data_IF_934883218562
#
_entry.id   IF_934883218562
#
_cell.length_a   1.000
_cell.length_b   1.000
_cell.length_c   1.000
_cell.angle_alpha   90.00
_cell.angle_beta   90.00
_cell.angle_gamma   90.00
#
_symmetry.space_group_name_H-M   'P 1'
#
loop_
_entity.id
_entity.type
_entity.pdbx_description
1 polymer ?
#
# COMPACT_ATOMS: atom_id res chain seq x y z
N UNK A 1 14.13 6.76 7.44
CA UNK A 1 14.04 7.16 5.75
C UNK A 1 12.65 7.39 5.61
N UNK A 2 12.53 8.17 4.23
CA UNK A 2 11.54 8.31 3.39
C UNK A 2 10.85 7.21 2.91
N UNK A 3 9.75 7.03 2.55
CA UNK A 3 9.06 5.63 2.09
C UNK A 3 7.76 6.20 1.30
N UNK A 4 7.56 5.90 0.47
CA UNK A 4 6.41 6.11 -0.45
C UNK A 4 5.90 4.73 -0.60
N UNK A 5 4.64 4.89 -0.60
CA UNK A 5 3.80 3.43 -0.70
C UNK A 5 2.54 3.81 -1.92
N UNK A 6 2.69 2.83 -2.59
CA UNK A 6 1.44 2.87 -4.22
C UNK A 6 1.00 1.34 -3.67
N UNK A 7 -0.24 1.43 -3.12
CA UNK A 7 -0.66 0.07 -2.76
C UNK A 7 -2.18 0.40 -2.87
N UNK A 8 -3.21 -1.74 -3.05
CA UNK A 8 -4.26 -1.44 -2.90
C UNK A 8 -4.93 -1.87 -1.45
N UNK A 9 -6.10 -1.56 -1.62
CA UNK A 9 -7.04 -2.22 -0.59
C UNK A 9 -6.24 -2.68 1.07
N UNK A 10 -5.43 -3.35 0.87
CA UNK A 10 -4.44 -3.77 2.13
C UNK A 10 -3.48 -2.66 2.44
N UNK A 11 -3.03 -1.92 1.52
CA UNK A 11 -2.17 -0.72 1.80
C UNK A 11 -3.07 0.58 2.48
N UNK A 12 -4.87 0.80 2.01
CA UNK A 12 -5.64 1.51 2.76
C UNK A 12 -5.89 1.15 3.58
N UNK A 13 -6.08 -0.05 4.38
CA UNK A 13 -7.07 -0.99 5.20
C UNK A 13 -5.17 -0.73 6.24
N UNK A 14 -4.44 -0.69 5.73
CA UNK A 14 -2.57 -0.81 6.19
C UNK A 14 -2.43 0.57 7.25
N UNK A 15 -3.12 1.35 7.09
CA UNK A 15 -3.11 2.60 7.70
C UNK A 15 -3.17 2.18 9.72
N UNK A 16 -4.21 1.39 9.68
CA UNK A 16 -4.31 0.93 11.48
C UNK A 16 -3.26 -0.40 11.35
N UNK A 17 -2.66 -0.84 10.20
CA UNK A 17 -2.05 -2.24 10.05
C UNK A 17 -0.78 -2.08 9.97
N UNK A 18 -0.05 -2.39 8.69
CA UNK A 18 1.26 -2.37 9.00
C UNK A 18 1.97 -0.92 8.36
N UNK A 19 1.30 0.14 7.21
CA UNK A 19 1.56 1.62 7.39
C UNK A 19 1.96 1.80 8.88
N UNK A 20 1.02 1.66 9.70
CA UNK A 20 0.86 2.23 11.08
C UNK A 20 2.21 2.26 11.63
N UNK A 21 2.85 0.41 11.05
CA UNK A 21 3.80 0.06 12.08
C UNK A 21 5.14 0.33 11.24
N UNK A 22 5.35 0.72 9.99
CA UNK A 22 6.08 1.36 9.17
C UNK A 22 6.55 2.96 10.09
N UNK A 23 5.50 3.64 9.91
CA UNK A 23 4.93 5.19 11.03
C UNK A 23 6.03 5.24 11.97
N UNK A 24 6.32 4.17 13.22
CA UNK A 24 6.62 4.22 14.36
C UNK A 24 8.67 4.62 13.93
N UNK A 25 8.94 4.22 12.53
CA UNK A 25 10.42 4.46 12.71
C UNK A 25 10.93 5.33 11.53
N UNK A 26 9.55 5.69 10.39
CA UNK A 26 10.52 5.91 8.93
C UNK A 26 9.07 7.27 8.96
N UNK A 27 9.50 8.12 8.05
CA UNK A 27 8.37 8.91 7.42
C UNK A 27 7.79 8.00 6.07
N UNK A 28 6.14 8.23 6.05
CA UNK A 28 5.75 7.51 5.12
C UNK A 28 4.38 8.02 4.52
N UNK A 29 4.83 8.51 3.35
CA UNK A 29 3.82 8.74 2.63
C UNK A 29 3.03 7.91 1.90
N UNK A 30 2.16 7.67 1.57
CA UNK A 30 0.91 6.80 1.06
C UNK A 30 -0.18 7.40 0.45
N UNK A 31 0.07 6.52 -0.91
CA UNK A 31 -0.97 7.25 -2.02
C UNK A 31 -1.54 6.06 -2.55
N UNK A 32 -1.93 5.30 -1.95
CA UNK A 32 -2.84 3.65 -2.20
C UNK A 32 -3.85 3.92 -2.28
N UNK A 33 -5.00 3.44 -2.76
CA UNK A 33 -6.49 3.14 -3.12
C UNK A 33 -6.69 1.74 -3.10
N UNK A 34 -7.88 1.71 -2.84
CA UNK A 34 -8.39 0.45 -2.66
C UNK A 34 -9.40 -0.06 -3.80
N UNK A 35 -8.98 -0.84 -4.59
CA UNK A 35 -9.83 -1.94 -5.66
C UNK A 35 -9.29 -1.28 -6.80
N UNK A 36 -8.09 -1.17 -7.06
CA UNK A 36 -7.34 -0.40 -8.30
C UNK A 36 -6.21 -1.69 -8.91
N UNK A 37 -6.54 -1.85 -10.42
CA UNK A 37 -5.39 -2.18 -11.16
C UNK A 37 -3.91 -2.18 -11.17
N UNK A 38 -3.61 -2.36 -12.06
CA UNK A 38 -1.99 -1.99 -12.93
C UNK A 38 -2.10 -0.30 -13.71
N UNK A 39 -3.19 0.00 -14.50
CA UNK A 39 -3.31 0.99 -14.75
C UNK A 39 -3.22 2.23 -13.99
N UNK A 40 -3.64 1.88 -12.37
CA UNK A 40 -3.81 3.17 -11.28
C UNK A 40 -2.20 2.98 -11.10
N UNK A 41 -1.42 1.86 -11.23
CA UNK A 41 0.04 2.00 -10.37
C UNK A 41 0.57 3.10 -11.28
N UNK A 42 0.94 2.57 -12.65
CA UNK A 42 1.60 3.19 -13.83
C UNK A 42 1.24 4.68 -13.56
N UNK A 43 -0.02 5.32 -13.63
CA UNK A 43 -0.35 6.53 -13.38
C UNK A 43 0.17 7.68 -12.34
N UNK A 44 0.08 6.69 -11.00
CA UNK A 44 0.30 7.15 -9.82
C UNK A 44 1.98 7.24 -9.65
N UNK A 45 2.33 6.67 -10.73
CA UNK A 45 4.30 6.25 -10.57
C UNK A 45 4.60 8.27 -12.06
N UNK A 46 3.80 7.88 -12.64
CA UNK A 46 3.87 9.17 -13.67
C UNK A 46 3.91 10.51 -13.04
N UNK A 47 2.45 10.61 -12.04
CA UNK A 47 2.00 11.31 -11.45
C UNK A 47 2.88 12.11 -10.32
N UNK A 48 3.53 11.15 -9.49
CA UNK A 48 4.46 11.13 -8.54
C UNK A 48 6.03 11.38 -8.57
N UNK A 49 6.03 10.83 -10.15
CA UNK A 49 7.50 10.60 -10.20
C UNK A 49 8.51 11.17 -9.11
N UNK A 50 8.72 12.81 -9.25
CA UNK A 50 9.79 13.25 -8.95
C UNK A 50 9.55 13.36 -7.21
N UNK A 51 8.80 12.86 -6.36
CA UNK A 51 8.33 12.68 -5.18
C UNK A 51 9.02 11.55 -4.94
N UNK A 52 8.70 10.06 -5.45
CA UNK A 52 8.91 8.85 -5.36
C UNK A 52 10.69 8.38 -5.79
N UNK A 53 10.99 9.39 -6.59
CA UNK A 53 12.19 9.63 -6.82
C UNK A 53 13.10 10.22 -5.92
N UNK A 54 12.67 10.78 -5.06
CA UNK A 54 13.35 11.53 -3.91
C UNK A 54 13.37 10.51 -2.54
N UNK A 55 12.43 10.14 -2.47
CA UNK A 55 12.25 9.30 -1.51
C UNK A 55 13.55 8.16 -1.84
N UNK A 56 13.91 7.42 0.10
CA UNK A 56 14.41 6.39 -0.13
C UNK A 56 14.37 5.11 -0.52
N UNK A 57 12.45 5.04 -0.45
CA UNK A 57 12.43 3.56 -0.45
C UNK A 57 10.74 3.50 -1.39
N UNK A 58 10.46 3.16 -2.46
CA UNK A 58 9.17 2.85 -2.72
C UNK A 58 8.92 1.47 -2.46
N UNK A 59 7.44 1.32 -1.79
CA UNK A 59 6.70 0.17 -1.51
C UNK A 59 6.01 -0.26 -2.78
N UNK A 60 5.39 -0.72 -3.36
CA UNK A 60 4.09 -1.63 -4.10
C UNK A 60 3.24 -3.00 -3.89
N UNK A 61 2.09 -2.50 -3.62
CA UNK A 61 1.33 -3.98 -3.28
C UNK A 61 0.31 -3.87 -4.42
N UNK A 62 0.31 -4.32 -5.99
CA UNK A 62 -0.53 -4.18 -7.11
C UNK A 62 -0.95 -5.15 -7.15
N UNK A 63 -1.17 -6.52 -7.08
CA UNK A 63 -1.40 -7.89 -7.83
C UNK A 63 -2.81 -8.51 -7.52
N UNK A 64 -2.78 -7.98 -6.17
CA UNK A 64 -4.42 -8.93 -5.07
C UNK A 64 -5.51 -8.29 -6.30
N UNK A 65 -5.15 -7.15 -6.54
CA UNK A 65 -7.01 -7.05 -7.58
C UNK A 65 -6.60 -7.87 -8.57
N UNK A 66 -5.50 -8.09 -9.19
CA UNK A 66 -5.41 -8.75 -10.39
C UNK A 66 -5.71 -10.16 -10.27
N UNK A 67 -4.84 -10.88 -9.78
CA UNK A 67 -5.42 -12.05 -9.49
C UNK A 67 -7.01 -12.50 -8.80
N UNK A 68 -7.29 -11.31 -8.26
CA UNK A 68 -8.61 -11.95 -7.75
C UNK A 68 -9.51 -11.56 -8.42
N UNK A 69 -9.65 -10.83 -9.88
CA UNK A 69 -10.59 -10.38 -10.61
C UNK A 69 -9.99 -9.87 -12.13
N UNK A 70 -8.77 -8.78 -11.90
CA UNK A 70 -8.83 -8.19 -13.32
C UNK A 70 -8.08 -8.99 -14.52
N UNK A 71 -7.11 -10.12 -13.32
CA UNK A 71 -6.46 -10.56 -14.80
C UNK A 71 -7.17 -11.35 -15.91
N UNK A 72 -8.32 -12.50 -15.14
CA UNK A 72 -9.20 -13.11 -15.61
C UNK A 72 -9.79 -12.47 -16.74
N UNK A 73 -10.45 -11.47 -16.59
CA UNK A 73 -11.12 -9.90 -17.59
C UNK A 73 -9.95 -9.53 -18.68
N UNK A 74 -9.33 -9.81 -18.48
CA UNK A 74 -8.06 -8.89 -18.95
C UNK A 74 -7.46 -9.49 -20.30
N UNK A 75 -6.83 -10.87 -19.37
CA UNK A 75 -5.91 -11.61 -20.38
C UNK A 75 -4.79 -11.77 -20.68
N UNK A 76 -4.32 -11.67 -21.78
CA UNK A 76 -2.85 -11.52 -22.12
C UNK A 76 -2.41 -9.94 -21.97
N UNK A 77 -3.64 -9.34 -22.09
CA UNK A 77 -3.42 -7.56 -22.00
C UNK A 77 -2.84 -7.27 -20.50
N UNK A 78 -3.34 -8.13 -19.66
CA UNK A 78 -2.86 -7.46 -18.33
C UNK A 78 -1.52 -7.91 -18.24
N UNK A 79 -0.60 -8.95 -18.65
CA UNK A 79 0.81 -10.04 -18.60
C UNK A 79 1.80 -8.69 -19.72
N UNK A 80 1.11 -7.74 -20.66
CA UNK A 80 1.86 -6.58 -21.47
C UNK A 80 1.73 -5.40 -20.37
N UNK A 81 0.81 -5.17 -20.27
CA UNK A 81 0.69 -3.96 -18.95
C UNK A 81 1.42 -3.92 -17.48
N UNK A 82 1.56 -5.88 -16.79
CA UNK A 82 2.71 -5.92 -16.15
C UNK A 82 3.99 -5.81 -16.07
N UNK A 83 4.40 -5.95 -17.28
CA UNK A 83 5.55 -6.23 -18.22
C UNK A 83 5.71 -4.72 -18.07
N UNK A 84 5.07 -4.05 -18.67
CA UNK A 84 5.32 -1.92 -18.49
C UNK A 84 5.75 -1.98 -17.24
N UNK A 85 4.60 -2.26 -16.14
CA UNK A 85 4.84 -1.18 -14.49
C UNK A 85 6.46 -2.14 -14.42
N UNK A 86 6.88 -3.52 -14.30
CA UNK A 86 8.03 -3.52 -14.04
C UNK A 86 9.13 -2.87 -14.51
N UNK A 87 8.90 -2.88 -15.96
CA UNK A 87 10.40 -2.57 -16.55
C UNK A 87 10.06 -0.92 -16.38
N UNK A 88 9.23 -0.14 -16.02
CA UNK A 88 8.89 1.40 -15.22
C UNK A 88 9.44 0.85 -13.69
N UNK A 89 9.41 0.43 -12.95
CA UNK A 89 10.02 0.37 -12.03
C UNK A 89 11.42 0.07 -11.40
N UNK A 90 11.59 -1.00 -12.73
CA UNK A 90 13.05 -0.91 -13.51
C UNK A 90 14.16 0.23 -13.49
N UNK A 91 13.28 1.28 -13.62
CA UNK A 91 14.26 2.66 -14.03
C UNK A 91 14.18 3.42 -13.63
N UNK A 92 13.75 3.43 -11.85
CA UNK A 92 13.60 4.56 -10.90
C UNK A 92 15.09 4.28 -10.22
N UNK A 93 15.34 5.73 -9.84
CA UNK A 93 16.39 5.83 -8.97
C UNK A 93 16.09 5.78 -7.28
N UNK A 94 15.17 4.71 -7.02
CA UNK A 94 14.73 4.80 -6.08
C UNK A 94 14.66 3.14 -5.41
N UNK A 95 14.93 2.42 -4.16
CA UNK A 95 14.28 1.41 -4.24
C UNK A 95 13.39 1.20 -4.44
N UNK A 96 13.12 -0.32 -4.63
CA UNK A 96 11.55 -0.72 -4.54
C UNK A 96 11.42 -2.11 -4.32
N UNK A 97 10.43 -2.66 -3.54
CA UNK A 97 10.06 -3.49 -2.62
C UNK A 97 8.78 -3.97 -3.31
N UNK A 98 8.01 -4.79 -3.92
CA UNK A 98 6.97 -5.50 -4.51
C UNK A 98 6.31 -6.16 -3.55
N UNK A 99 5.90 -5.92 -2.55
CA UNK A 99 4.90 -6.74 -1.20
C UNK A 99 3.58 -7.61 -2.10
N UNK A 100 3.73 -8.95 -2.18
CA UNK A 100 2.75 -9.75 -2.48
C UNK A 100 1.97 -10.52 -1.28
N UNK A 101 1.36 -9.02 -0.89
CA UNK A 101 -0.09 -9.53 0.01
C UNK A 101 -0.83 -11.27 0.06
N UNK A 102 -0.73 -11.85 0.70
CA UNK A 102 -1.36 -13.59 0.78
C UNK A 102 -2.39 -13.33 0.47
N UNK A 103 -3.17 -14.28 0.06
CA UNK A 103 -4.85 -14.62 -0.12
C UNK A 103 -5.17 -16.44 0.13
N UNK A 104 -6.28 -16.04 0.63
CA UNK A 104 -7.47 -17.80 0.48
C UNK A 104 -7.95 -17.46 -0.96
N UNK A 105 -7.45 -18.80 -1.71
CA UNK A 105 -7.54 -18.98 -2.96
C UNK A 105 -9.27 -19.25 -3.31
N UNK A 106 -9.85 -18.83 -3.98
CA UNK A 106 -11.50 -18.95 -4.25
C UNK A 106 -11.57 -19.68 -5.89
N UNK A 107 -12.27 -20.14 -6.07
CA UNK A 107 -12.66 -21.09 -7.26
C UNK A 107 -12.08 -19.80 -8.67
N UNK A 108 -13.03 -18.54 -8.28
CA UNK A 108 -12.88 -17.38 -9.71
C UNK A 108 -11.81 -16.68 -9.60
N UNK A 109 -10.58 -17.35 -8.68
CA UNK A 109 -9.39 -16.22 -9.00
C UNK A 109 -8.20 -17.17 -10.06
N UNK A 110 -7.58 -16.59 -10.24
CA UNK A 110 -6.60 -17.20 -11.20
C UNK A 110 -5.03 -17.12 -11.13
N UNK A 111 -4.75 -18.13 -9.98
CA UNK A 111 -3.85 -18.27 -9.86
C UNK A 111 -2.33 -18.30 -10.26
N UNK A 112 -2.44 -18.45 -11.97
CA UNK A 112 -1.37 -17.85 -12.68
C UNK A 112 -0.66 -16.47 -13.09
N UNK A 113 -2.02 -15.82 -12.76
CA UNK A 113 -1.12 -13.76 -12.59
C UNK A 113 -0.71 -13.95 -11.33
N UNK A 114 -0.21 -14.85 -10.02
CA UNK A 114 0.36 -14.69 -8.81
C UNK A 114 1.78 -15.18 -9.56
N UNK A 115 2.22 -16.34 -10.34
CA UNK A 115 3.21 -16.85 -11.25
C UNK A 115 3.63 -15.97 -12.12
N UNK A 116 2.47 -15.01 -12.49
CA UNK A 116 3.24 -14.49 -14.00
C UNK A 116 3.75 -12.83 -13.30
N UNK A 117 3.47 -12.72 -12.44
CA UNK A 117 3.87 -11.57 -10.95
C UNK A 117 5.10 -11.65 -10.47
N UNK A 118 5.24 -12.80 -10.02
CA UNK A 118 6.67 -13.25 -9.41
C UNK A 118 7.77 -13.40 -10.62
N UNK A 119 7.36 -14.31 -11.88
CA UNK A 119 8.34 -14.24 -12.58
C UNK A 119 8.92 -12.81 -13.56
N UNK A 120 7.65 -12.28 -13.38
CA UNK A 120 8.23 -10.81 -14.04
C UNK A 120 8.88 -10.22 -13.58
N UNK A 121 9.01 -10.14 -12.18
CA UNK A 121 10.08 -9.56 -11.04
C UNK A 121 11.23 -10.37 -10.97
N UNK A 122 11.77 -11.68 -11.28
CA UNK A 122 12.24 -12.15 -10.78
C UNK A 122 13.36 -12.25 -12.27
N UNK A 123 12.69 -11.78 -13.35
CA UNK A 123 12.97 -11.55 -14.88
C UNK A 123 14.03 -10.36 -14.77
N UNK A 124 13.15 -9.36 -13.91
CA UNK A 124 14.21 -7.69 -14.09
C UNK A 124 14.41 -7.44 -12.84
N UNK A 125 14.70 -9.04 -12.21
CA UNK A 125 15.92 -8.69 -10.68
C UNK A 125 15.27 -7.38 -9.97
N UNK A 126 14.22 -7.64 -9.72
CA UNK A 126 13.51 -6.41 -8.79
C UNK A 126 13.21 -7.12 -7.36
N UNK A 127 13.16 -6.20 -6.65
CA UNK A 127 13.15 -6.93 -4.97
C UNK A 127 11.69 -7.42 -4.86
N UNK A 128 11.36 -8.03 -4.19
CA UNK A 128 9.93 -8.76 -3.98
C UNK A 128 9.92 -9.14 -2.38
N UNK A 129 9.01 -9.14 -1.82
CA UNK A 129 8.09 -9.86 -0.44
C UNK A 129 7.00 -10.60 -0.62
N UNK A 130 7.30 -12.10 -1.34
CA UNK A 130 6.23 -13.16 -1.46
C UNK A 130 5.62 -13.42 0.05
N UNK A 131 4.67 -12.72 0.74
CA UNK A 131 4.02 -12.83 1.91
C UNK A 131 2.86 -14.32 1.42
N UNK A 132 2.41 -14.29 0.36
CA UNK A 132 1.67 -15.59 -0.48
C UNK A 132 2.72 -17.24 0.62
N UNK A 133 4.00 -17.72 0.35
CA UNK A 133 4.65 -18.49 0.53
C UNK A 133 4.57 -18.91 2.11
N UNK A 134 4.46 -17.47 2.82
CA UNK A 134 4.67 -17.59 4.54
C UNK A 134 3.71 -18.93 5.04
N UNK A 135 2.81 -19.70 4.39
CA UNK A 135 1.87 -20.12 4.43
C UNK A 135 0.45 -19.58 5.92
N UNK A 136 0.25 -18.60 5.37
CA UNK A 136 -0.75 -18.33 6.54
C UNK A 136 -1.97 -18.61 6.66
N UNK A 137 -3.32 -18.63 7.91
CA UNK A 137 -4.15 -19.68 7.86
C UNK A 137 -5.07 -18.79 7.91
N UNK A 138 -6.69 -19.36 7.80
CA UNK A 138 -7.66 -18.10 7.83
C UNK A 138 -8.11 -17.31 9.06
N UNK A 139 -7.40 -17.45 10.46
CA UNK A 139 -7.40 -16.80 11.68
C UNK A 139 -6.85 -15.61 11.11
N UNK A 140 -5.61 -15.58 10.36
CA UNK A 140 -4.63 -13.93 10.40
C UNK A 140 -5.27 -13.23 9.43
N UNK A 141 -6.35 -13.83 8.33
CA UNK A 141 -7.55 -12.56 7.62
C UNK A 141 -8.86 -12.18 8.32
N UNK A 142 -8.66 -11.20 8.01
CA UNK A 142 -10.12 -10.50 7.85
C UNK A 142 -11.18 -11.42 6.59
N UNK A 143 -11.01 -11.03 5.39
CA UNK A 143 -11.51 -11.90 4.70
C UNK A 143 -10.27 -12.40 3.73
N UNK A 144 -10.94 -13.07 2.76
CA UNK A 144 -10.17 -13.62 1.43
C UNK A 144 -8.97 -13.03 0.74
N UNK A 145 -8.70 -11.85 1.41
CA UNK A 145 -7.58 -10.82 0.46
C UNK A 145 -7.34 -10.08 1.57
N UNK A 146 -7.70 -9.34 2.87
CA UNK A 146 -7.22 -8.98 3.82
C UNK A 146 -6.84 -9.36 5.18
N UNK A 147 -5.55 -9.13 5.48
CA UNK A 147 -5.13 -9.49 6.20
C UNK A 147 -5.83 -8.84 8.11
N UNK A 148 -5.60 -9.35 8.66
CA UNK A 148 -6.74 -8.63 10.14
C UNK A 148 -5.46 -7.48 10.54
N UNK A 149 -6.17 -6.33 11.25
CA UNK A 149 -5.19 -5.68 11.32
C UNK A 149 -3.97 -6.02 12.47
N UNK A 150 -4.21 -6.58 13.72
CA UNK A 150 -3.15 -7.43 14.09
C UNK A 150 -2.15 -8.15 13.34
N UNK A 151 -2.48 -8.96 12.06
CA UNK A 151 -1.34 -9.59 11.26
C UNK A 151 -0.77 -8.53 10.70
N UNK A 152 -1.58 -7.71 10.00
CA UNK A 152 -0.83 -6.87 9.06
C UNK A 152 0.40 -5.63 9.57
N UNK A 153 -0.37 -5.32 11.00
CA UNK A 153 0.43 -4.53 12.29
C UNK A 153 2.08 -5.54 12.29
N UNK A 154 1.86 -6.44 12.54
CA UNK A 154 3.06 -7.18 13.00
C UNK A 154 3.92 -7.61 11.44
N UNK A 155 3.47 -8.09 10.58
CA UNK A 155 4.08 -8.00 9.60
C UNK A 155 5.04 -6.72 9.17
N UNK A 156 4.05 -5.40 9.56
CA UNK A 156 4.68 -3.93 8.94
C UNK A 156 5.70 -3.83 10.55
N UNK A 157 5.98 -4.41 11.84
CA UNK A 157 6.88 -4.31 12.50
C UNK A 157 8.29 -4.90 12.20
N UNK A 158 8.05 -6.37 11.79
CA UNK A 158 9.06 -7.05 11.13
C UNK A 158 9.53 -6.27 9.57
N UNK A 159 8.72 -5.69 8.76
CA UNK A 159 9.45 -4.89 7.78
C UNK A 159 10.04 -3.68 8.43
N UNK A 160 9.90 -3.05 8.94
CA UNK A 160 10.33 -1.44 9.55
C UNK A 160 11.75 -2.15 9.81
N UNK A 161 12.03 -3.08 11.03
CA UNK A 161 13.41 -3.87 10.90
C UNK A 161 14.17 -4.45 10.29
N UNK A 162 13.45 -4.59 8.91
CA UNK A 162 14.55 -5.22 7.81
C UNK A 162 14.58 -3.73 6.76
N UNK A 163 13.48 -2.90 7.16
CA UNK A 163 13.73 -1.80 6.27
C UNK A 163 15.24 -0.87 6.61
N UNK A 164 15.08 -0.78 8.42
CA UNK A 164 15.96 -0.20 9.03
C UNK A 164 17.29 -0.69 8.90
N UNK A 165 17.75 -1.63 8.58
CA UNK A 165 19.31 -2.21 7.92
C UNK A 165 19.81 -2.02 6.56
N UNK A 166 18.64 -1.10 5.92
CA UNK A 166 19.00 -0.57 4.37
C UNK A 166 19.41 0.73 4.50
N UNK A 167 19.01 1.59 5.97
CA UNK A 167 19.60 2.80 6.10
C UNK A 167 20.81 2.98 5.11
N UNK A 168 22.03 2.19 5.13
CA UNK A 168 23.30 3.16 4.63
C UNK A 168 23.50 2.35 3.78
N UNK A 169 22.23 1.61 2.63
CA UNK A 169 22.78 1.05 1.18
C UNK A 169 22.38 2.17 0.27
N UNK A 170 23.06 2.68 -0.61
CA UNK A 170 23.15 3.70 -1.41
C UNK A 170 22.15 3.47 -2.68
N UNK A 171 21.33 4.32 -2.28
CA UNK A 171 20.10 4.87 -3.86
C UNK A 171 20.74 4.17 -5.02
N UNK A 172 19.46 3.54 -5.89
CA UNK A 172 19.81 3.36 -6.78
C UNK A 172 20.15 4.54 -7.87
N UNK A 173 21.07 4.46 -8.99
CA UNK A 173 21.42 5.09 -9.59
C UNK A 173 21.38 5.21 -11.26
N UNK A 174 21.38 5.95 -11.99
CA UNK A 174 21.42 5.82 -13.56
C UNK A 174 20.35 5.02 -14.39
N UNK A 175 19.23 4.96 -13.72
CA UNK A 175 18.04 4.75 -14.25
C UNK A 175 17.08 6.21 -14.56
N UNK A 176 16.30 5.88 -15.76
CA UNK A 176 15.55 6.70 -16.82
C UNK A 176 14.43 6.29 -17.27
N UNK A 177 13.56 6.78 -17.76
CA UNK A 177 12.76 6.48 -18.40
C UNK A 177 12.44 7.47 -19.58
N UNK A 178 13.16 6.62 -20.74
CA UNK A 178 13.00 7.66 -22.01
C UNK A 178 11.55 7.59 -22.97
N UNK A 179 10.98 6.57 -23.04
CA UNK A 179 9.39 6.54 -23.67
C UNK A 179 8.39 5.77 -22.98
N UNK A 180 7.16 6.82 -22.30
CA UNK A 180 6.29 6.05 -21.79
C UNK A 180 4.95 5.98 -22.46
N UNK A 181 4.08 5.13 -22.95
CA UNK A 181 2.95 4.87 -23.78
C UNK A 181 1.74 5.41 -22.86
N UNK A 182 2.00 5.15 -21.61
CA UNK A 182 0.75 5.93 -20.81
C UNK A 182 0.90 7.67 -20.28
N UNK A 183 -0.72 8.41 -20.40
CA UNK A 183 -0.44 9.68 -20.02
C UNK A 183 -1.69 9.40 -19.26
N UNK A 184 -1.47 10.57 -18.28
CA UNK A 184 -2.46 10.80 -17.52
C UNK A 184 -3.50 12.32 -17.99
N UNK A 185 -4.43 12.55 -17.48
CA UNK A 185 -4.93 13.71 -17.77
C UNK A 185 -6.12 13.75 -16.18
N UNK A 186 -5.45 14.41 -16.22
CA UNK A 186 -6.99 15.38 -14.92
C UNK A 186 -7.91 15.67 -15.76
N UNK A 187 -9.15 15.79 -14.95
CA UNK A 187 -10.66 16.39 -15.41
C UNK A 187 -10.46 17.65 -15.75
N UNK A 188 -9.90 18.67 -14.85
CA UNK A 188 -9.54 19.91 -14.60
C UNK A 188 -8.43 20.00 -16.26
N UNK A 189 -7.78 19.67 -16.24
CA UNK A 189 -6.62 19.94 -17.54
C UNK A 189 -7.48 19.21 -18.93
N UNK A 190 -8.69 18.85 -18.59
CA UNK A 190 -9.09 18.26 -19.97
C UNK A 190 -10.29 19.03 -20.21
N UNK A 191 -11.03 19.66 -19.33
CA UNK A 191 -11.84 21.03 -19.41
C UNK A 191 -11.73 22.29 -18.66
N UNK A 192 -10.90 23.25 -18.76
CA UNK A 192 -10.09 24.23 -17.70
C UNK A 192 -10.93 24.66 -17.77
N UNK A 193 -12.36 25.29 -18.83
CA UNK A 193 -13.46 26.21 -18.32
C UNK A 193 -14.39 25.96 -17.60
N UNK A 194 -14.74 24.54 -16.79
CA UNK A 194 -15.57 23.82 -16.40
C UNK A 194 -15.38 23.60 -15.15
N UNK A 195 -16.08 24.74 -14.08
CA UNK A 195 -15.99 24.12 -12.96
C UNK A 195 -15.73 22.91 -12.24
N UNK A 196 -15.25 22.69 -11.47
CA UNK A 196 -15.05 20.97 -10.86
C UNK A 196 -15.33 20.92 -9.33
N UNK A 197 -15.87 20.13 -9.20
CA UNK A 197 -15.71 19.46 -7.69
C UNK A 197 -14.46 19.50 -7.11
N UNK A 198 -14.59 19.67 -5.85
CA UNK A 198 -13.12 19.30 -5.20
C UNK A 198 -13.06 18.37 -3.98
N UNK A 199 -12.82 16.77 -4.07
CA UNK A 199 -12.44 16.09 -3.12
C UNK A 199 -11.51 16.36 -2.03
N UNK A 200 -10.94 15.80 -0.74
CA UNK A 200 -9.95 15.86 -0.13
C UNK A 200 -10.12 15.01 1.13
N UNK A 201 -9.72 13.93 1.53
CA UNK A 201 -9.48 12.79 2.54
C UNK A 201 -7.87 13.41 3.01
N UNK A 202 -7.71 12.09 3.92
CA UNK A 202 -6.19 11.76 4.05
C UNK A 202 -5.64 11.29 3.41
N UNK A 203 -5.50 10.27 2.35
CA UNK A 203 -5.03 9.96 1.54
C UNK A 203 -4.71 10.50 -0.27
N UNK A 204 -5.99 11.49 -0.01
CA UNK A 204 -5.98 12.03 -1.81
C UNK A 204 -6.74 13.31 -1.40
N UNK A 205 -6.82 14.14 -2.82
CA UNK A 205 -7.15 15.31 -2.71
C UNK A 205 -6.99 15.59 -4.71
N UNK A 206 -8.26 15.60 -4.89
CA UNK A 206 -8.38 15.96 -6.72
C UNK A 206 -9.66 16.48 -6.74
N UNK A 207 -10.19 17.12 -8.26
CA UNK A 207 -10.90 17.29 -8.62
C UNK A 207 -11.63 16.54 -9.19
N UNK A 208 -13.08 16.88 -9.94
CA UNK A 208 -13.70 15.92 -10.18
C UNK A 208 -15.31 16.51 -10.68
N UNK A 209 -15.82 15.98 -11.92
CA UNK A 209 -16.57 16.15 -12.73
C UNK A 209 -17.95 15.63 -12.84
N UNK A 210 -19.46 15.79 -12.47
CA UNK A 210 -20.71 15.08 -12.79
C UNK A 210 -20.59 15.27 -14.47
N UNK A 211 -20.67 14.35 -15.19
CA UNK A 211 -20.65 14.23 -16.41
C UNK A 211 -21.97 14.17 -17.19
N UNK A 212 -22.54 15.43 -16.98
CA UNK A 212 -24.27 16.00 -17.42
C UNK A 212 -24.66 15.73 -18.76
N UNK A 213 -23.80 15.77 -19.73
CA UNK A 213 -23.40 16.04 -20.83
C UNK A 213 -22.51 15.61 -21.62
N UNK A 214 -22.60 15.33 -22.91
CA UNK A 214 -21.45 14.39 -23.67
C UNK A 214 -20.06 15.22 -23.93
N UNK A 215 -19.35 14.53 -23.47
CA UNK A 215 -17.81 15.39 -23.07
C UNK A 215 -16.89 14.52 -24.27
N UNK A 216 -16.25 15.12 -25.41
CA UNK A 216 -15.24 15.45 -26.42
C UNK A 216 -14.21 15.33 -26.11
N UNK A 217 -12.93 14.35 -26.31
CA UNK A 217 -11.94 14.63 -25.77
C UNK A 217 -11.27 14.42 -26.68
N UNK A 218 -10.38 15.25 -27.05
CA UNK A 218 -9.28 15.64 -28.39
C UNK A 218 -7.99 14.96 -27.87
N UNK A 219 -7.70 13.72 -27.67
CA UNK A 219 -6.82 12.80 -28.18
C UNK A 219 -6.10 13.25 -29.17
N UNK A 220 -4.52 12.54 -29.02
CA UNK A 220 -3.78 12.35 -29.64
C UNK A 220 -4.61 11.29 -30.97
N UNK A 221 -4.19 11.40 -32.19
CA UNK A 221 -4.46 10.43 -33.36
C UNK A 221 -4.23 8.84 -32.96
N UNK A 222 -3.40 8.72 -32.33
CA UNK A 222 -2.85 7.39 -31.85
C UNK A 222 -3.15 6.93 -30.34
N UNK A 223 -3.73 8.15 -29.67
CA UNK A 223 -3.90 7.71 -28.17
C UNK A 223 -5.17 6.98 -28.48
N UNK A 224 -5.12 6.07 -27.46
CA UNK A 224 -6.34 5.27 -27.40
C UNK A 224 -7.18 5.37 -25.77
N UNK A 225 -8.22 5.20 -25.00
CA UNK A 225 -8.57 5.68 -23.92
C UNK A 225 -8.04 3.95 -23.21
N UNK A 226 -7.58 4.16 -22.14
CA UNK A 226 -7.19 3.15 -21.24
C UNK A 226 -7.78 2.60 -20.08
N UNK A 227 -7.52 4.01 -19.11
CA UNK A 227 -8.38 4.01 -17.74
C UNK A 227 -9.17 5.19 -17.18
N UNK A 228 -10.25 5.07 -17.02
CA UNK A 228 -10.80 6.16 -16.12
C UNK A 228 -11.04 6.07 -14.80
N UNK A 229 -10.26 7.21 -14.03
CA UNK A 229 -11.11 7.73 -12.72
C UNK A 229 -12.21 7.82 -12.45
N UNK A 230 -13.18 7.03 -11.92
CA UNK A 230 -14.11 8.00 -11.06
C UNK A 230 -14.22 8.07 -9.60
N UNK A 231 -14.90 8.63 -8.83
CA UNK A 231 -15.72 8.89 -7.67
C UNK A 231 -16.86 8.60 -7.59
N UNK A 232 -17.74 8.23 -6.07
CA UNK A 232 -18.61 8.37 -5.52
C UNK A 232 -19.27 8.94 -4.58
N UNK A 233 -19.80 9.89 -4.57
CA UNK A 233 -19.97 10.65 -3.29
C UNK A 233 -20.45 9.88 -2.04
N UNK A 234 -20.82 10.48 -0.68
CA UNK A 234 -20.98 9.62 0.42
C UNK A 234 -23.01 9.75 0.13
N UNK A 235 -23.48 10.23 -0.57
CA UNK A 235 -24.99 10.19 -0.59
C UNK A 235 -25.62 9.92 -2.03
N UNK A 236 -24.45 9.03 -2.82
CA UNK A 236 -24.99 8.66 -3.86
C UNK A 236 -25.01 7.31 -4.10
N UNK A 237 -26.80 7.30 -4.04
CA UNK A 237 -27.29 5.53 -4.16
C UNK A 237 -27.37 5.19 -5.13
N UNK A 238 -27.49 5.52 -6.68
CA UNK A 238 -27.71 5.32 -8.05
C UNK A 238 -26.52 4.31 -8.30
N UNK A 239 -26.41 3.76 -9.40
CA UNK A 239 -24.91 3.26 -9.97
C UNK A 239 -24.88 4.29 -10.95
N UNK A 240 -23.51 4.69 -11.48
CA UNK A 240 -23.03 5.22 -12.36
C UNK A 240 -22.84 4.83 -13.94
N UNK A 241 -22.98 5.15 -14.74
CA UNK A 241 -22.67 4.57 -16.19
C UNK A 241 -22.08 5.59 -17.43
N UNK A 242 -21.25 4.96 -18.23
CA UNK A 242 -20.52 5.44 -19.10
C UNK A 242 -20.73 5.28 -20.32
N UNK A 243 -21.08 6.13 -21.53
CA UNK A 243 -20.82 5.01 -23.03
C UNK A 243 -19.35 5.74 -23.23
N UNK A 244 -18.69 4.97 -24.25
CA UNK A 244 -17.66 5.54 -24.82
C UNK A 244 -17.62 4.65 -26.11
N UNK A 245 -17.87 5.46 -27.10
CA UNK A 245 -18.21 4.79 -28.26
C UNK A 245 -19.50 4.06 -28.21
N UNK A 246 -19.76 2.98 -28.43
CA UNK A 246 -20.73 2.32 -28.99
C UNK A 246 -20.93 1.63 -27.66
N UNK A 247 -19.63 1.11 -26.39
CA UNK A 247 -19.72 0.43 -25.68
C UNK A 247 -20.25 1.35 -24.59
N UNK A 248 -20.96 0.55 -23.91
CA UNK A 248 -22.21 0.87 -22.46
C UNK A 248 -21.57 0.30 -20.89
N UNK A 249 -21.06 1.08 -20.40
CA UNK A 249 -19.90 0.35 -19.34
C UNK A 249 -20.51 1.11 -18.03
N UNK A 250 -20.95 -0.30 -16.81
CA UNK A 250 -21.31 0.23 -15.30
C UNK A 250 -20.18 0.59 -14.74
N UNK A 251 -20.68 1.44 -13.80
CA UNK A 251 -19.40 1.88 -12.61
C UNK A 251 -19.60 1.51 -11.60
N UNK A 252 -18.88 0.89 -10.82
CA UNK A 252 -19.26 0.66 -9.34
C UNK A 252 -19.33 2.02 -8.39
N UNK A 253 -20.46 1.84 -7.30
CA UNK A 253 -21.46 2.97 -6.63
C UNK A 253 -20.48 2.57 -5.57
N UNK A 254 -19.60 2.42 -4.73
CA UNK A 254 -19.46 2.36 -3.52
C UNK A 254 -18.82 3.50 -2.83
N UNK A 255 -20.35 4.15 -2.09
CA UNK A 255 -19.78 5.06 -1.79
C UNK A 255 -18.96 6.00 -0.93
N UNK A 256 -18.47 6.94 -0.98
CA UNK A 256 -16.96 8.08 -0.97
C UNK A 256 -16.00 7.30 -1.16
N UNK A 257 -16.14 6.53 -2.49
CA UNK A 257 -14.78 5.81 -3.08
C UNK A 257 -14.24 6.44 -4.27
N UNK A 258 -12.69 6.54 -4.59
CA UNK A 258 -12.10 6.93 -5.92
C UNK A 258 -12.32 5.14 -6.11
N UNK A 259 -12.22 5.14 -7.29
CA UNK A 259 -11.98 4.51 -8.31
C UNK A 259 -11.09 4.69 -9.62
N UNK A 260 -10.37 3.35 -10.16
CA UNK A 260 -9.97 3.92 -10.94
C UNK A 260 -8.77 2.34 -12.34
N UNK A 261 -10.31 2.15 -13.17
CA UNK A 261 -10.80 0.66 -13.99
C UNK A 261 -9.99 0.68 -15.12
N UNK A 262 -9.25 -0.08 -15.51
CA UNK A 262 -8.74 -0.40 -16.80
C UNK A 262 -10.16 -1.10 -17.73
N UNK A 263 -10.13 0.02 -19.08
CA UNK A 263 -11.26 0.01 -20.07
C UNK A 263 -10.59 -0.01 -21.25
N UNK A 264 -9.36 -0.47 -21.60
CA UNK A 264 -8.76 -0.13 -22.77
C UNK A 264 -9.89 -0.01 -24.12
N UNK A 265 -10.28 1.30 -24.96
CA UNK A 265 -10.40 0.94 -26.17
C UNK A 265 -9.75 0.62 -27.25
N UNK A 266 -10.42 -0.04 -28.65
CA UNK A 266 -9.78 0.34 -29.74
C UNK A 266 -9.92 1.47 -30.19
N UNK A 267 -10.40 2.62 -30.27
CA UNK A 267 -11.33 4.03 -30.70
C UNK A 267 -9.59 5.19 -30.36
N UNK A 268 -9.02 5.34 -31.09
CA UNK A 268 -7.94 5.87 -31.02
C UNK A 268 -8.40 7.51 -31.86
N UNK A 269 -7.55 8.35 -30.92
CA UNK A 269 -7.93 9.86 -31.30
C UNK A 269 -8.90 10.35 -30.40
N UNK A 270 -9.70 11.19 -31.27
CA UNK A 270 -11.03 11.77 -30.53
C UNK A 270 -12.17 10.59 -29.96
N UNK A 271 -12.29 10.48 -28.47
CA UNK A 271 -12.61 9.89 -27.49
C UNK A 271 -14.43 10.62 -27.39
N UNK A 272 -15.44 10.20 -27.61
CA UNK A 272 -16.72 10.47 -27.00
C UNK A 272 -16.93 9.75 -25.67
N UNK A 273 -17.18 10.60 -24.53
CA UNK A 273 -17.42 10.12 -23.30
C UNK A 273 -19.15 10.82 -23.27
N UNK A 274 -20.10 9.79 -23.00
CA UNK A 274 -21.80 10.23 -22.41
C UNK A 274 -21.87 9.32 -21.20
N UNK A 275 -23.05 10.17 -20.54
CA UNK A 275 -23.46 9.27 -19.48
C UNK A 275 -24.59 8.79 -19.83
N UNK A 276 -24.59 7.28 -19.11
CA UNK A 276 -25.88 6.52 -19.61
C UNK A 276 -26.57 6.98 -18.25
N UNK A 277 -27.95 7.37 -18.39
CA UNK A 277 -28.82 7.73 -17.76
C UNK A 277 -30.35 6.83 -17.22
N UNK A 278 -30.93 6.72 -16.66
CA UNK A 278 -32.37 5.84 -16.30
C UNK A 278 -32.84 4.79 -15.78
N UNK A 279 -33.33 4.65 -14.97
CA UNK A 279 -34.23 4.05 -13.89
C UNK A 279 -34.03 2.41 -14.00
N UNK A 280 -33.69 1.71 -15.27
CA UNK A 280 -34.35 0.04 -15.31
C UNK A 280 -32.67 -0.24 -15.79
N UNK A 281 -31.68 0.42 -16.02
CA UNK A 281 -30.78 -0.34 -17.34
C UNK A 281 -29.91 -1.54 -16.33
N UNK A 282 -29.20 -2.11 -17.23
CA UNK A 282 -28.47 -2.90 -17.12
C UNK A 282 -27.39 -2.87 -18.04
N UNK A 283 -26.06 -2.78 -16.87
CA UNK A 283 -24.80 -2.87 -17.80
C UNK A 283 -23.60 -3.93 -16.88
N UNK A 284 -22.72 -4.26 -18.11
CA UNK A 284 -21.31 -4.63 -17.23
C UNK A 284 -20.74 -4.03 -16.69
N UNK A 285 -20.41 -4.89 -15.22
CA UNK A 285 -19.18 -3.56 -14.92
C UNK A 285 -18.21 -3.27 -15.62
N UNK A 286 -17.07 -2.51 -15.57
CA UNK A 286 -15.95 -1.93 -16.13
C UNK A 286 -15.06 -3.02 -16.12
N UNK A 287 -14.62 -3.45 -15.22
CA UNK A 287 -13.90 -4.76 -14.56
C UNK A 287 -14.39 -6.19 -14.04
N UNK A 288 -15.77 -6.92 -15.19
CA UNK A 288 -15.94 -8.01 -15.38
C UNK A 288 -16.44 -8.78 -14.08
N UNK A 289 -17.03 -7.48 -13.10
CA UNK A 289 -17.43 -7.87 -11.70
C UNK A 289 -19.27 -8.33 -11.82
N UNK A 290 -20.07 -8.36 -12.97
CA UNK A 290 -21.17 -9.18 -13.35
C UNK A 290 -21.69 -7.71 -13.81
N UNK A 291 -22.97 -7.84 -13.59
CA UNK A 291 -24.49 -6.83 -14.14
C UNK A 291 -24.62 -5.86 -13.13
N UNK A 292 -24.63 -4.69 -13.68
CA UNK A 292 -24.85 -3.61 -12.75
C UNK A 292 -26.70 -3.03 -13.25
N UNK A 293 -27.24 -3.42 -12.21
CA UNK A 293 -28.60 -2.99 -12.49
C UNK A 293 -29.36 -2.01 -11.46
N UNK A 294 -30.80 -1.43 -12.28
CA UNK A 294 -31.42 -0.03 -11.29
C UNK A 294 -30.91 1.08 -11.96
N UNK A 295 -31.25 2.14 -11.57
CA UNK A 295 -31.02 3.38 -11.49
C UNK A 295 -29.54 3.88 -11.67
N UNK A 296 -29.40 4.70 -12.83
CA UNK A 296 -27.95 4.84 -13.73
C UNK A 296 -27.71 6.47 -13.20
N UNK A 297 -27.26 7.21 -12.75
CA UNK A 297 -26.91 8.94 -12.48
C UNK A 297 -25.70 8.85 -13.68
N UNK A 298 -25.27 10.36 -13.67
CA UNK A 298 -24.39 11.14 -14.58
C UNK A 298 -23.15 10.17 -13.39
N UNK A 299 -21.91 10.20 -14.24
CA UNK A 299 -20.82 9.25 -13.59
C UNK A 299 -19.75 10.69 -13.19
N UNK A 300 -19.29 10.12 -12.53
CA UNK A 300 -18.39 11.60 -11.50
C UNK A 300 -16.86 11.76 -11.67
N UNK A 301 -16.46 11.78 -13.39
CA UNK A 301 -14.92 12.02 -13.78
C UNK A 301 -13.61 12.46 -13.01
N UNK A 302 -12.68 11.60 -12.67
CA UNK A 302 -11.44 12.27 -11.75
C UNK A 302 -10.21 12.79 -12.68
N UNK A 303 -9.86 11.61 -13.75
CA UNK A 303 -9.04 11.38 -14.19
C UNK A 303 -8.94 10.46 -15.10
N UNK A 304 -8.48 10.62 -16.51
CA UNK A 304 -8.14 9.75 -17.50
C UNK A 304 -7.12 9.23 -17.81
N UNK A 305 -6.75 8.03 -18.27
CA UNK A 305 -5.51 7.56 -18.52
C UNK A 305 -5.53 7.02 -19.89
N UNK A 306 -4.66 7.59 -20.99
CA UNK A 306 -4.71 6.96 -22.16
C UNK A 306 -3.60 6.01 -22.11
N UNK A 307 -2.85 5.16 -23.72
CA UNK A 307 -2.22 4.50 -24.15
C UNK A 307 -2.14 4.87 -26.12
N UNK A 308 -0.64 5.43 -25.68
CA UNK A 308 0.08 5.56 -27.25
C UNK A 308 0.39 4.41 -27.70
N UNK A 309 -0.23 3.81 -29.26
CA UNK A 309 0.02 2.67 -29.80
C UNK A 309 1.11 2.77 -30.47
N UNK A 310 1.61 4.19 -30.50
CA UNK A 310 2.64 4.62 -31.41
C UNK A 310 4.12 4.56 -31.00
N UNK A 311 4.28 4.63 -29.42
CA UNK A 311 5.47 4.23 -28.64
C UNK A 311 5.22 2.94 -27.84
N UNK A 312 6.74 2.08 -27.60
CA UNK A 312 7.05 0.83 -27.12
C UNK A 312 7.43 2.23 -25.43
N UNK A 313 7.21 1.24 -24.61
CA UNK A 313 7.86 1.86 -23.28
C UNK A 313 9.53 1.41 -23.36
N UNK A 314 10.57 2.72 -23.20
CA UNK A 314 11.97 2.31 -23.24
C UNK A 314 12.31 3.07 -22.28
N UNK A 315 13.60 2.40 -21.36
CA UNK A 315 14.08 3.13 -20.63
C UNK A 315 15.25 2.04 -20.27
N UNK A 316 16.06 2.95 -19.45
CA UNK A 316 17.64 2.55 -18.70
C UNK A 316 17.14 1.99 -17.32
N UNK A 317 17.43 1.10 -17.19
CA UNK A 317 17.62 0.59 -15.71
C UNK A 317 18.39 0.93 -14.62
N UNK A 318 17.91 1.08 -13.60
CA UNK A 318 18.77 1.44 -12.39
C UNK A 318 20.27 1.35 -11.93
N UNK A 319 21.13 1.52 -12.06
CA UNK A 319 22.19 0.65 -11.19
C UNK A 319 21.83 0.44 -9.75
N UNK A 320 21.13 -0.53 -9.12
CA UNK A 320 21.43 -0.51 -7.49
C UNK A 320 21.04 -2.03 -7.77
N UNK A 321 21.09 -2.40 -5.95
CA UNK A 321 21.29 -4.19 -5.36
C UNK A 321 19.41 -4.45 -4.95
N UNK A 322 19.58 -5.84 -5.28
CA UNK A 322 18.08 -6.15 -4.59
C UNK A 322 18.12 -6.26 -2.75
N UNK A 323 17.28 -5.76 -2.83
CA UNK A 323 16.92 -6.14 -0.83
C UNK A 323 16.63 -7.03 -1.22
N UNK A 324 16.83 -8.19 -0.07
CA UNK A 324 16.04 -9.35 0.30
C UNK A 324 15.99 -8.51 2.00
N UNK A 325 14.41 -8.42 1.93
CA UNK A 325 13.74 -8.83 2.92
C UNK A 325 13.37 -10.12 4.22
N UNK A 326 14.14 -10.00 4.73
CA UNK A 326 13.58 -11.82 5.65
C UNK A 326 12.55 -11.75 6.82
N UNK A 327 11.36 -12.25 6.18
CA UNK A 327 10.32 -12.17 6.88
C UNK A 327 9.98 -13.42 7.63
N UNK A 328 11.27 -14.33 7.54
CA UNK A 328 11.64 -15.65 8.86
C UNK A 328 10.49 -15.03 10.24
N UNK A 329 10.08 -16.10 10.54
CA UNK A 329 10.16 -15.90 12.05
C UNK A 329 8.39 -14.81 12.15
N UNK A 330 7.73 -14.74 10.86
CA UNK A 330 6.82 -13.82 11.13
C UNK A 330 5.34 -14.77 10.93
N UNK A 331 5.34 -15.83 10.62
CA UNK A 331 4.28 -16.89 10.60
C UNK A 331 4.78 -17.14 12.33
N UNK A 332 6.00 -17.95 12.83
CA UNK A 332 5.79 -18.25 14.11
C UNK A 332 5.09 -16.50 15.20
N UNK A 333 5.96 -16.00 15.07
CA UNK A 333 5.17 -14.51 15.66
C UNK A 333 3.84 -14.42 15.40
N UNK A 334 2.79 -14.75 14.68
CA UNK A 334 1.33 -14.85 14.45
C UNK A 334 1.20 -15.81 15.87
N UNK A 335 1.42 -17.41 15.43
CA UNK A 335 0.70 -18.27 15.89
C UNK A 335 1.29 -18.17 17.52
N UNK A 336 2.78 -17.67 17.93
CA UNK A 336 3.10 -17.57 19.15
C UNK A 336 1.88 -16.85 20.12
N UNK A 337 1.00 -16.20 18.93
CA UNK A 337 -0.37 -15.98 19.70
C UNK A 337 0.26 -14.28 20.50
N UNK A 338 1.67 -13.82 19.91
CA UNK A 338 1.35 -11.93 20.66
C UNK A 338 0.24 -11.61 20.30
N UNK A 339 -0.49 -10.97 21.59
CA UNK A 339 -1.77 -11.13 21.51
C UNK A 339 -2.27 -10.29 20.43
N UNK A 340 -3.49 -10.39 19.77
CA UNK A 340 -3.93 -9.53 19.00
C UNK A 340 -4.05 -7.98 19.46
N UNK A 341 -3.86 -7.68 20.46
CA UNK A 341 -3.55 -6.71 21.21
C UNK A 341 -2.10 -6.12 21.25
N UNK A 342 -1.38 -5.32 20.67
CA UNK A 342 -0.88 -4.33 21.36
C UNK A 342 -2.00 -3.56 21.79
N UNK A 343 -2.56 -3.53 22.83
CA UNK A 343 -3.87 -2.91 23.57
C UNK A 343 -2.94 -1.71 24.14
N UNK A 344 -3.56 -0.45 24.70
CA UNK A 344 -3.55 0.26 25.41
C UNK A 344 -2.62 -0.63 26.96
N UNK A 345 -3.55 -1.56 26.98
CA UNK A 345 -3.21 -2.75 28.09
C UNK A 345 -2.09 -3.25 28.69
N UNK A 346 -1.39 -3.61 27.04
CA UNK A 346 0.08 -4.25 27.56
C UNK A 346 0.70 -3.01 27.47
N UNK A 347 1.20 -1.91 26.50
CA UNK A 347 2.00 -0.51 27.35
C UNK A 347 1.76 -0.58 28.58
N UNK A 348 0.46 -0.17 29.28
CA UNK A 348 -0.10 -0.46 30.64
C UNK A 348 0.61 -1.30 31.82
N UNK A 349 0.80 -2.69 30.90
CA UNK A 349 1.38 -3.59 32.15
C UNK A 349 2.72 -3.81 31.75
N UNK A 350 3.67 -3.49 30.93
CA UNK A 350 4.80 -3.39 30.62
C UNK A 350 5.61 -2.03 30.94
N UNK A 351 4.47 -0.81 31.51
CA UNK A 351 5.05 0.10 32.11
C UNK A 351 4.86 -0.54 33.65
N UNK A 352 3.63 -1.10 34.24
CA UNK A 352 3.29 -1.31 36.00
C UNK A 352 4.69 -1.93 36.28
N UNK A 353 5.13 -3.10 35.05
CA UNK A 353 6.61 -4.32 35.26
C UNK A 353 7.47 -3.31 35.62
N UNK A 354 7.63 -2.15 34.53
CA UNK A 354 8.65 -1.26 34.80
C UNK A 354 8.97 -0.34 36.24
N UNK A 355 7.79 -0.18 36.47
CA UNK A 355 7.59 0.53 37.88
C UNK A 355 8.01 -0.28 39.31
N UNK A 356 7.74 -1.54 38.73
CA UNK A 356 7.54 -2.53 40.13
C UNK A 356 9.80 -3.10 40.07
N UNK A 357 10.01 -2.38 39.13
CA UNK A 357 11.81 -3.11 38.98
C UNK A 357 12.63 -1.61 39.13
N UNK A 358 11.81 -0.58 39.10
CA UNK A 358 12.39 0.44 39.53
C UNK A 358 13.45 0.51 40.55
N UNK A 359 12.84 0.12 41.56
CA UNK A 359 13.76 0.13 43.12
C UNK A 359 14.58 -1.18 42.96
N UNK A 360 14.46 -2.29 42.31
CA UNK A 360 15.02 -3.04 42.45
C UNK A 360 16.50 -3.71 41.33
N UNK A 361 16.12 -2.53 39.92
CA UNK A 361 17.09 -2.58 38.86
C UNK A 361 16.45 -1.53 38.11
N UNK A 362 17.05 -0.31 38.14
CA UNK A 362 16.77 0.94 37.29
C UNK A 362 17.57 0.60 35.52
N UNK A 363 18.19 -0.02 35.87
CA UNK A 363 18.67 -0.52 34.41
C UNK A 363 17.72 -1.58 33.29
N UNK A 364 17.01 -2.29 33.97
CA UNK A 364 16.13 -2.78 33.61
C UNK A 364 15.07 -2.46 33.59
N UNK A 365 14.05 -1.38 34.60
CA UNK A 365 13.16 -0.66 34.51
C UNK A 365 12.96 -0.03 33.41
N UNK A 366 14.06 0.72 33.01
CA UNK A 366 14.39 1.71 31.64
C UNK A 366 14.36 1.31 30.57
N UNK A 367 14.79 -0.05 30.74
CA UNK A 367 14.20 -0.89 29.22
C UNK A 367 13.02 -1.40 28.83
N UNK A 368 12.70 -1.91 30.08
CA UNK A 368 10.74 -2.22 30.16
C UNK A 368 10.32 -0.98 29.50
N UNK A 369 10.34 0.24 30.62
CA UNK A 369 10.00 1.38 29.80
C UNK A 369 10.19 1.85 28.62
N UNK A 370 11.41 1.54 28.00
CA UNK A 370 11.81 2.28 26.57
C UNK A 370 10.75 1.03 25.93
N UNK A 371 10.88 -0.13 26.11
CA UNK A 371 9.43 -1.21 25.56
C UNK A 371 8.40 -0.74 25.67
N UNK A 372 7.72 0.04 26.72
CA UNK A 372 6.39 0.31 26.96
C UNK A 372 5.63 1.75 25.97
N UNK A 373 7.11 2.26 25.77
CA UNK A 373 7.19 4.06 25.12
C UNK A 373 6.91 3.17 23.33
N UNK A 374 7.25 2.50 22.87
CA UNK A 374 7.51 1.83 21.82
C UNK A 374 6.21 1.42 21.49
N UNK A 375 5.45 0.65 22.56
CA UNK A 375 3.88 0.29 22.32
C UNK A 375 2.97 1.32 22.80
N UNK A 376 3.31 2.48 23.37
CA UNK A 376 2.58 3.51 23.55
C UNK A 376 3.53 4.72 24.04
N UNK A 377 3.92 5.48 22.40
CA UNK A 377 5.12 6.74 22.55
C UNK A 377 4.02 7.97 23.30
N UNK A 378 3.07 8.17 23.23
CA UNK A 378 2.69 9.39 23.40
C UNK A 378 2.17 9.55 24.97
N UNK A 379 2.64 8.10 25.91
CA UNK A 379 2.53 8.13 27.43
C UNK A 379 2.82 9.05 28.24
N UNK A 380 2.14 10.05 28.74
CA UNK A 380 2.99 11.16 29.68
C UNK A 380 3.82 10.74 30.57
N UNK A 381 3.24 9.88 31.34
CA UNK A 381 3.75 9.23 32.61
C UNK A 381 5.53 8.08 31.82
N UNK A 382 5.22 7.60 30.93
CA UNK A 382 6.08 6.93 30.00
C UNK A 382 7.53 7.52 29.83
N UNK A 383 7.03 8.94 29.21
CA UNK A 383 8.08 10.21 28.81
C UNK A 383 8.70 10.24 30.07
N UNK A 384 8.02 10.72 31.27
CA UNK A 384 8.31 11.08 32.55
C UNK A 384 9.01 10.32 33.12
N UNK A 385 9.03 8.59 33.44
CA UNK A 385 10.07 7.86 33.45
C UNK A 385 11.19 7.70 32.74
N UNK A 386 10.90 7.51 31.77
CA UNK A 386 11.56 7.54 31.17
C UNK A 386 13.17 8.36 31.18
N UNK A 387 13.06 9.71 31.51
CA UNK A 387 13.66 10.64 31.48
C UNK A 387 14.23 10.65 32.87
N UNK A 388 13.25 10.18 34.26
CA UNK A 388 13.66 9.75 35.74
C UNK A 388 15.32 9.15 35.65
N UNK A 389 14.75 7.84 35.16
CA UNK A 389 15.36 6.59 35.14
C UNK A 389 16.96 7.06 34.03
N UNK A 390 16.90 7.68 32.39
CA UNK A 390 18.18 8.57 32.47
C UNK A 390 19.07 8.84 33.03
N UNK A 391 18.68 10.01 34.20
CA UNK A 391 19.00 10.89 35.01
C UNK A 391 19.36 10.31 36.22
N UNK A 392 18.89 9.09 36.71
CA UNK A 392 19.19 8.41 37.98
C UNK A 392 20.35 7.49 36.84
N UNK A 393 20.43 6.72 36.38
CA UNK A 393 21.55 5.75 35.63
C UNK A 393 22.86 6.93 34.87
N UNK A 394 22.55 7.94 34.54
CA UNK A 394 23.86 8.87 34.61
C UNK A 394 24.16 9.53 35.89
N UNK A 395 23.66 9.69 37.02
CA UNK A 395 24.41 10.23 38.29
C UNK A 395 24.59 8.84 39.26
N UNK A 396 24.49 7.92 39.00
CA UNK A 396 25.42 6.44 39.63
C UNK A 396 25.55 5.59 38.60
N UNK A 397 27.54 5.54 38.13
CA UNK A 397 27.91 5.46 37.04
C UNK A 397 28.78 3.73 38.30
N UNK A 398 28.30 3.90 39.39
CA UNK A 398 28.92 2.52 39.72
C UNK A 398 28.04 1.25 39.68
N UNK A 399 26.80 1.96 39.12
CA UNK A 399 26.18 0.75 39.04
C UNK A 399 26.34 -0.41 37.12
N UNK A 400 27.27 -0.56 37.39
CA UNK A 400 27.67 -1.29 36.48
C UNK A 400 27.28 -2.76 36.91
N UNK A 401 25.91 -3.45 36.40
CA UNK A 401 25.48 -4.34 35.92
C UNK A 401 26.74 -5.62 36.52
N UNK A 402 26.91 -6.70 37.09
CA UNK A 402 27.32 -7.57 36.98
C UNK A 402 27.66 -8.61 35.81
N UNK A 403 26.74 -8.08 34.48
CA UNK A 403 26.66 -8.17 33.45
C UNK A 403 26.94 -7.00 32.54
N UNK A 404 28.17 -6.65 32.16
CA UNK A 404 28.90 -5.87 31.38
C UNK A 404 27.51 -5.37 30.52
N UNK A 405 27.16 -4.22 30.20
CA UNK A 405 26.63 -3.50 28.71
C UNK A 405 26.57 -2.14 28.38
N UNK A 406 27.73 -2.17 27.29
CA UNK A 406 27.75 -1.43 26.89
C UNK A 406 27.20 -0.03 26.39
N UNK A 407 27.08 0.88 25.79
CA UNK A 407 26.18 2.31 25.96
C UNK A 407 25.47 2.52 24.44
N UNK A 408 25.71 1.18 23.66
CA UNK A 408 24.15 0.79 22.65
C UNK A 408 23.71 -0.42 22.55
N UNK A 409 22.29 0.10 23.84
CA UNK A 409 21.18 -1.38 23.72
C UNK A 409 20.56 -1.62 22.64
N UNK A 410 21.27 -2.46 21.61
CA UNK A 410 21.13 -3.33 20.55
C UNK A 410 19.66 -4.13 20.61
N UNK A 411 18.83 -4.16 19.96
CA UNK A 411 17.46 -4.62 19.30
C UNK A 411 17.39 -5.90 19.95
N UNK A 412 18.50 -6.76 19.83
CA UNK A 412 18.43 -7.90 20.34
C UNK A 412 18.05 -7.56 21.61
N UNK A 413 18.33 -7.03 22.83
CA UNK A 413 17.52 -6.96 24.13
C UNK A 413 16.34 -6.51 24.78
N UNK A 414 15.95 -6.39 23.61
CA UNK A 414 13.84 -6.30 23.79
C UNK A 414 13.60 -7.32 23.12
N UNK A 415 14.07 -7.90 22.11
CA UNK A 415 13.65 -9.35 21.91
C UNK A 415 13.90 -10.31 23.05
N UNK A 416 14.89 -10.37 22.95
CA UNK A 416 15.54 -11.23 24.77
C UNK A 416 14.39 -11.07 25.79
N UNK A 417 14.24 -9.72 25.91
CA UNK A 417 13.32 -9.72 27.06
C UNK A 417 12.07 -9.30 26.46
N UNK A 418 11.47 -9.55 25.57
CA UNK A 418 10.41 -9.97 24.78
C UNK A 418 9.75 -11.41 25.39
N UNK A 419 10.78 -12.18 24.49
CA UNK A 419 11.06 -13.58 24.70
C UNK A 419 10.78 -14.08 26.35
N UNK A 420 11.45 -13.73 27.31
CA UNK A 420 11.15 -14.19 28.51
C UNK A 420 10.43 -13.27 29.30
N UNK A 421 9.35 -12.23 28.40
CA UNK A 421 8.30 -11.99 29.18
C UNK A 421 7.20 -12.70 28.80
N UNK A 422 7.24 -13.06 27.80
CA UNK A 422 6.36 -14.47 27.25
C UNK A 422 6.15 -15.29 28.00
N UNK A 423 7.59 -16.10 28.46
CA UNK A 423 7.84 -17.18 28.76
C UNK A 423 7.32 -16.95 30.90
N UNK A 424 7.46 -15.98 30.66
CA UNK A 424 7.23 -15.31 32.50
C UNK A 424 5.92 -15.55 31.98
N UNK A 425 4.47 -15.17 30.84
CA UNK A 425 3.29 -15.33 31.01
C UNK A 425 3.08 -17.01 30.87
N UNK A 426 4.05 -18.01 30.48
CA UNK A 426 3.62 -19.64 30.78
C UNK A 426 3.47 -20.03 31.76
N UNK A 427 4.46 -19.65 33.13
CA UNK A 427 4.63 -20.24 34.00
C UNK A 427 3.86 -19.76 35.40
N UNK A 428 2.89 -18.78 34.64
CA UNK A 428 1.68 -17.47 35.92
C UNK A 428 -0.03 -17.96 35.63
N UNK A 429 -0.30 -18.93 34.06
CA UNK A 429 -1.64 -19.62 34.23
C UNK A 429 -1.34 -21.00 33.92
#
# INVERSE_FOLDING_TARGET
>A
MKIVILGTSNSVLGQKGFVRALRQRHEVINLSTGRVGVAFHLNRIIEHYEMIESADLLIIDHYINDVSRFGAHLGDQYISDLNVLFDCLRCMNTHVINLLFPFIAKEHMDLRFHEVAVEGMRNRNLSFVDLHEIGLKRQHFRDEVHLTIGASYLMGMILAREIARLENVPKPSGGAIHENPFKRYSISELIPNTPCLNHRNRLMSFDYLPLTSDLHLPFHPEESLYGVGYFTPKDHEANQGISIGADNIGLDSLPSNYFHENIETTTKGSVKLRPVLGEDIKLESAMGRGILKGKFEPPYLVDLTTRRHDIVFAGTPSRGINLEIDMSGFLDALDYGVPTFLQPSLADLVRDQALREETKDAAKAYALMQLAATLRPDGPLIKQKLKEYADQISQNPNHRTSHGLPSEVRPNLAMKAYGRVINLFRTTN
#
